data_IF_218694103535
#
_entry.id   IF_218694103535
#
_cell.length_a   1.000
_cell.length_b   1.000
_cell.length_c   1.000
_cell.angle_alpha   90.00
_cell.angle_beta   90.00
_cell.angle_gamma   90.00
#
_symmetry.space_group_name_H-M   'P 1'
#
loop_
_entity.id
_entity.type
_entity.pdbx_description
1 polymer ?
#
# COMPACT_ATOMS: atom_id res chain seq x y z
N UNK A 1 0.58 14.34 -22.54
CA UNK A 1 1.26 13.43 -21.49
C UNK A 1 1.43 14.21 -19.93
N UNK A 2 0.58 13.53 -19.26
CA UNK A 2 1.08 13.87 -17.72
C UNK A 2 1.95 12.84 -17.03
N UNK A 3 3.01 13.63 -16.97
CA UNK A 3 4.47 12.74 -15.94
C UNK A 3 4.28 12.98 -14.44
N UNK A 4 4.39 12.38 -13.97
CA UNK A 4 4.32 12.66 -12.29
C UNK A 4 6.11 12.02 -11.57
N UNK A 5 6.73 13.29 -10.77
CA UNK A 5 7.37 12.99 -9.62
C UNK A 5 6.75 12.02 -8.82
N UNK A 6 7.61 10.94 -8.13
CA UNK A 6 7.48 10.04 -7.08
C UNK A 6 7.60 10.48 -5.74
N UNK A 7 7.84 11.76 -5.42
CA UNK A 7 8.22 12.44 -4.79
C UNK A 7 6.69 13.03 -3.26
N UNK A 8 5.70 13.23 -4.31
CA UNK A 8 4.83 13.24 -3.93
C UNK A 8 3.35 12.22 -3.67
N UNK A 9 3.98 11.21 -3.30
CA UNK A 9 2.46 10.07 -2.97
C UNK A 9 2.52 9.73 -1.44
N UNK A 10 1.42 10.37 -1.48
CA UNK A 10 0.70 10.27 -0.16
C UNK A 10 0.44 8.96 0.89
N UNK A 11 0.77 8.76 1.78
CA UNK A 11 0.16 6.91 2.16
C UNK A 11 -0.17 7.35 3.85
N UNK A 12 -1.45 6.87 3.98
CA UNK A 12 -2.25 7.09 5.41
C UNK A 12 -2.36 5.68 5.78
N UNK A 13 -2.56 5.13 6.87
CA UNK A 13 -2.73 4.59 7.76
C UNK A 13 -3.70 4.50 8.70
N UNK A 14 -4.53 3.28 8.68
CA UNK A 14 -5.52 3.30 9.80
C UNK A 14 -4.86 3.34 11.88
N UNK A 15 -5.90 3.41 12.19
CA UNK A 15 -5.38 3.27 13.93
C UNK A 15 -5.68 1.34 14.11
N UNK A 16 -4.69 0.87 14.66
CA UNK A 16 -4.63 -0.12 14.77
C UNK A 16 -6.10 -1.36 15.18
N UNK A 17 -6.71 -2.77 14.61
CA UNK A 17 -7.35 -3.62 14.95
C UNK A 17 -8.84 -3.44 14.38
N UNK A 18 -9.30 -2.25 13.60
CA UNK A 18 -10.24 -2.07 13.07
C UNK A 18 -10.23 -1.24 11.76
N UNK A 19 -11.36 -1.72 11.31
CA UNK A 19 -11.51 -1.50 9.87
C UNK A 19 -11.80 0.33 9.92
N UNK A 20 -10.79 0.66 10.32
CA UNK A 20 -11.31 2.49 10.07
C UNK A 20 -10.67 3.33 9.31
N UNK A 21 -11.39 4.24 8.56
CA UNK A 21 -10.82 5.38 8.13
C UNK A 21 -9.19 5.17 8.19
N UNK A 22 -8.29 5.26 7.14
CA UNK A 22 -7.03 5.56 7.40
C UNK A 22 -6.62 7.46 7.68
N UNK A 23 -6.46 7.55 8.96
CA UNK A 23 -6.00 8.97 9.52
C UNK A 23 -4.71 9.43 9.65
N UNK A 24 -4.00 8.10 10.44
CA UNK A 24 -2.10 8.31 10.50
C UNK A 24 -1.70 8.81 8.97
N UNK A 25 -1.12 10.00 9.03
CA UNK A 25 -0.45 10.39 7.49
C UNK A 25 0.88 10.49 8.02
N UNK A 26 1.38 9.18 6.97
CA UNK A 26 3.22 8.81 7.50
C UNK A 26 3.87 9.56 5.74
N UNK A 27 3.05 10.04 5.15
CA UNK A 27 4.05 10.57 3.96
C UNK A 27 5.18 11.08 4.28
N UNK A 28 5.61 12.05 5.14
CA UNK A 28 6.63 12.02 5.50
C UNK A 28 7.64 11.57 5.76
N UNK A 29 7.77 10.11 6.03
CA UNK A 29 8.45 9.60 6.47
C UNK A 29 8.74 8.46 5.68
N UNK A 30 7.78 8.52 4.85
CA UNK A 30 8.20 7.01 3.65
C UNK A 30 8.93 7.81 2.09
N UNK A 31 10.00 6.63 2.20
CA UNK A 31 11.20 6.77 0.97
C UNK A 31 11.02 6.39 -0.10
N UNK A 32 10.11 5.45 -0.11
CA UNK A 32 9.34 4.48 -1.44
C UNK A 32 8.15 3.64 -1.21
N UNK A 33 7.35 3.86 -2.22
CA UNK A 33 5.95 3.00 -1.64
C UNK A 33 6.06 2.47 -2.98
N UNK A 34 5.49 1.10 -3.40
CA UNK A 34 5.25 -0.18 -4.67
C UNK A 34 3.58 -0.61 -3.76
N UNK A 35 2.40 -0.39 -4.77
CA UNK A 35 1.29 -1.23 -4.58
C UNK A 35 1.67 -1.96 -6.56
N UNK A 36 1.56 -3.19 -6.08
CA UNK A 36 1.38 -4.23 -7.36
C UNK A 36 -0.04 -4.76 -7.23
N UNK A 37 -0.54 -4.79 -8.02
CA UNK A 37 -2.00 -5.80 -8.57
C UNK A 37 -1.54 -6.38 -9.66
N UNK A 38 -2.14 -7.83 -9.56
CA UNK A 38 -2.29 -8.88 -10.52
C UNK A 38 -3.32 -9.32 -10.27
N UNK A 39 -3.94 -10.32 -11.27
CA UNK A 39 -5.14 -11.12 -11.79
C UNK A 39 -4.89 -12.66 -11.71
N UNK A 40 -5.07 -13.77 -11.42
CA UNK A 40 -4.95 -14.94 -12.21
C UNK A 40 -5.42 -15.01 -12.89
N UNK A 41 -4.30 -15.60 -14.18
CA UNK A 41 -5.04 -15.86 -15.61
C UNK A 41 -5.68 -17.15 -15.54
N UNK A 42 -6.49 -17.92 -16.20
CA UNK A 42 -7.54 -18.85 -16.12
C UNK A 42 -7.68 -19.07 -17.62
N UNK A 43 -6.86 -20.22 -17.72
CA UNK A 43 -7.18 -20.71 -19.62
C UNK A 43 -8.14 -21.15 -19.44
N UNK A 44 -9.49 -21.09 -20.66
CA UNK A 44 -10.50 -21.52 -21.02
C UNK A 44 -10.61 -21.56 -22.56
N UNK A 45 -9.12 -22.19 -23.32
CA UNK A 45 -9.28 -22.40 -24.63
C UNK A 45 -10.19 -23.67 -24.79
N UNK A 46 -11.00 -23.97 -25.73
CA UNK A 46 -11.84 -25.36 -25.97
C UNK A 46 -11.21 -25.35 -27.61
N UNK A 47 -12.22 -26.84 -27.56
CA UNK A 47 -11.91 -27.64 -28.85
C UNK A 47 -12.61 -26.49 -30.15
N UNK A 48 -11.55 -25.89 -31.10
CA UNK A 48 -12.16 -25.31 -31.98
C UNK A 48 -11.49 -24.13 -32.31
N UNK A 49 -10.46 -23.28 -30.98
CA UNK A 49 -10.27 -22.03 -31.13
C UNK A 49 -8.76 -22.34 -31.42
N UNK A 50 -8.41 -21.36 -31.97
CA UNK A 50 -7.71 -21.00 -32.81
C UNK A 50 -6.26 -20.59 -32.25
N UNK A 51 -6.46 -20.01 -31.41
CA UNK A 51 -5.83 -19.34 -29.91
C UNK A 51 -6.37 -19.80 -28.96
N UNK A 52 -4.83 -19.47 -28.07
CA UNK A 52 -5.21 -19.82 -26.42
C UNK A 52 -6.47 -18.19 -25.93
N UNK A 53 -7.17 -18.41 -25.18
CA UNK A 53 -7.97 -17.82 -24.28
C UNK A 53 -7.71 -17.68 -22.90
N UNK A 54 -8.14 -16.53 -22.37
CA UNK A 54 -7.47 -16.37 -20.83
C UNK A 54 -8.99 -15.59 -20.56
N UNK A 55 -8.83 -15.62 -19.16
CA UNK A 55 -9.76 -15.21 -18.33
C UNK A 55 -9.18 -14.25 -17.23
N UNK A 56 -9.60 -13.34 -16.51
CA UNK A 56 -8.90 -12.97 -14.95
C UNK A 56 -9.44 -13.60 -13.90
N UNK A 57 -8.80 -14.55 -13.17
CA UNK A 57 -9.22 -14.81 -11.98
C UNK A 57 -9.09 -14.39 -10.79
N UNK A 58 -8.63 -14.51 -9.81
CA UNK A 58 -8.48 -13.87 -8.52
C UNK A 58 -7.74 -12.44 -8.20
N UNK A 59 -8.53 -11.38 -7.30
CA UNK A 59 -6.78 -10.32 -7.45
C UNK A 59 -6.32 -10.80 -6.04
N UNK A 60 -4.68 -10.67 -6.70
CA UNK A 60 -3.63 -10.48 -5.83
C UNK A 60 -2.78 -9.30 -5.84
N UNK A 61 -2.55 -8.63 -4.24
CA UNK A 61 -2.02 -7.48 -4.29
C UNK A 61 -0.80 -7.54 -3.22
N UNK A 62 0.52 -6.98 -3.78
CA UNK A 62 1.21 -6.81 -2.84
C UNK A 62 1.97 -5.35 -2.35
N UNK A 63 1.75 -5.05 -1.16
CA UNK A 63 2.29 -3.78 -0.97
C UNK A 63 3.77 -3.38 -0.45
N UNK A 64 4.70 -3.11 -0.66
CA UNK A 64 5.73 -2.63 -0.22
C UNK A 64 5.91 -1.18 -0.13
N UNK A 65 7.01 -0.62 1.03
CA UNK A 65 6.94 0.28 1.47
C UNK A 65 8.47 0.36 2.55
N UNK A 66 9.00 1.43 2.26
CA UNK A 66 10.78 2.08 3.07
C UNK A 66 10.40 2.84 3.58
N UNK A 67 10.38 2.99 4.63
CA UNK A 67 10.26 4.23 5.68
C UNK A 67 11.31 4.61 6.56
N UNK A 68 11.22 5.80 7.30
CA UNK A 68 12.47 5.91 8.26
C UNK A 68 11.44 5.79 9.75
N UNK A 69 11.96 5.02 10.42
CA UNK A 69 11.87 4.32 11.76
C UNK A 69 11.12 5.71 12.96
N UNK A 70 9.93 6.04 13.10
CA UNK A 70 9.79 6.90 14.05
C UNK A 70 8.81 6.10 15.32
N UNK A 71 9.12 6.28 16.64
CA UNK A 71 8.01 5.93 17.24
C UNK A 71 7.12 6.64 18.03
N UNK A 72 7.77 8.03 17.78
CA UNK A 72 6.21 8.85 18.22
C UNK A 72 4.90 8.39 18.04
N UNK A 73 4.09 9.05 18.70
CA UNK A 73 2.56 8.91 18.84
C UNK A 73 2.14 8.93 17.41
N UNK A 74 1.07 8.22 16.97
CA UNK A 74 0.44 8.52 15.48
C UNK A 74 1.40 8.15 14.70
N UNK A 75 2.62 8.07 14.86
CA UNK A 75 3.76 7.52 13.63
C UNK A 75 3.79 6.13 13.15
N UNK A 76 4.42 5.82 11.85
CA UNK A 76 4.60 4.62 11.45
C UNK A 76 5.40 3.05 12.04
N UNK A 77 6.02 3.37 12.93
CA UNK A 77 6.78 2.50 13.92
C UNK A 77 5.73 1.65 15.36
N UNK A 78 5.13 2.89 15.82
CA UNK A 78 4.42 2.66 16.91
C UNK A 78 2.98 2.61 15.79
N UNK A 79 2.25 2.92 14.89
CA UNK A 79 1.30 2.29 14.73
C UNK A 79 1.25 0.65 13.50
N UNK A 80 2.38 0.27 12.98
CA UNK A 80 2.71 -0.96 12.67
C UNK A 80 2.64 -2.17 13.66
N UNK A 81 3.52 -1.51 15.13
CA UNK A 81 4.05 -2.80 15.83
C UNK A 81 2.32 -3.12 16.81
N UNK A 82 1.56 -1.94 16.82
CA UNK A 82 0.03 -1.64 17.64
C UNK A 82 -0.54 -3.28 16.69
N UNK A 83 -0.04 -2.85 15.36
CA UNK A 83 -1.03 -4.06 13.98
C UNK A 83 -0.63 -5.28 13.61
N UNK A 84 0.56 -5.51 14.36
CA UNK A 84 1.51 -6.76 14.18
C UNK A 84 0.00 -8.15 14.26
N UNK A 85 0.16 -9.26 13.43
CA UNK A 85 -0.74 -10.16 12.78
C UNK A 85 -2.27 -9.85 12.98
N UNK A 86 -2.45 -9.14 12.84
CA UNK A 86 -3.84 -8.12 12.44
C UNK A 86 -3.21 -7.03 10.86
N UNK A 87 -5.12 -7.00 10.73
CA UNK A 87 -5.44 -6.26 9.22
C UNK A 87 -5.64 -4.87 9.38
N UNK A 88 -5.02 -4.26 8.77
CA UNK A 88 -4.65 -2.50 8.89
C UNK A 88 -5.10 -2.12 7.61
N UNK A 89 -5.94 -0.99 7.63
CA UNK A 89 -6.30 -0.39 6.26
C UNK A 89 -5.53 0.92 5.76
N UNK A 90 -5.36 1.01 4.67
CA UNK A 90 -4.34 1.79 4.36
C UNK A 90 -4.81 2.40 3.08
N UNK A 91 -4.38 3.88 2.61
CA UNK A 91 -5.26 4.61 2.18
C UNK A 91 -3.33 5.41 1.18
N UNK A 92 -3.52 5.49 -0.09
CA UNK A 92 -3.01 6.01 -1.09
C UNK A 92 -3.30 6.93 -2.23
N UNK A 93 -2.41 7.69 -2.68
CA UNK A 93 -2.61 9.01 -3.75
C UNK A 93 -0.95 9.25 -3.99
N UNK A 94 -1.46 9.29 -5.49
CA UNK A 94 -0.19 9.35 -6.19
C UNK A 94 0.34 10.67 -6.39
N UNK A 95 -0.46 12.15 -5.88
CA UNK A 95 -0.18 13.44 -5.63
C UNK A 95 -1.03 13.91 -4.92
N UNK A 96 -0.16 13.60 -3.74
CA UNK A 96 -0.59 14.56 -2.27
C UNK A 96 -0.85 15.91 -2.17
N UNK A 97 -1.79 16.48 -1.81
CA UNK A 97 -1.86 17.90 -2.35
C UNK A 97 -2.93 18.38 -3.27
N UNK A 98 -2.86 17.75 -4.47
CA UNK A 98 -3.80 17.52 -5.37
C UNK A 98 -4.89 17.02 -5.43
N UNK A 99 -5.77 18.19 -5.65
CA UNK A 99 -7.66 17.11 -5.62
C UNK A 99 -7.79 15.73 -6.13
N UNK A 100 -8.62 14.99 -5.31
CA UNK A 100 -8.80 13.96 -6.32
C UNK A 100 -9.95 14.09 -7.14
N UNK A 101 -9.47 13.08 -8.18
CA UNK A 101 -9.91 13.43 -9.31
C UNK A 101 -10.16 12.10 -10.04
N UNK A 102 -10.62 11.69 -11.32
CA UNK A 102 -10.31 10.75 -12.41
C UNK A 102 -8.21 10.89 -12.61
N UNK A 103 -7.65 11.73 -12.72
CA UNK A 103 -6.16 11.80 -12.75
C UNK A 103 -5.34 11.49 -11.64
N UNK A 104 -5.89 11.56 -10.56
CA UNK A 104 -5.23 11.64 -9.16
C UNK A 104 -6.48 10.81 -8.21
N UNK A 105 -6.78 9.16 -8.90
CA UNK A 105 -7.44 8.71 -7.59
C UNK A 105 -7.06 8.63 -6.15
N UNK A 106 -7.42 7.90 -5.28
CA UNK A 106 -7.10 7.30 -4.26
C UNK A 106 -7.54 5.82 -4.11
N UNK A 107 -6.46 5.31 -3.84
CA UNK A 107 -6.41 3.54 -3.81
C UNK A 107 -6.37 3.15 -2.14
N UNK A 108 -7.72 2.62 -2.04
CA UNK A 108 -7.71 1.67 -0.58
C UNK A 108 -8.18 0.32 -0.38
N UNK A 109 -6.72 -0.01 0.43
CA UNK A 109 -7.20 -1.37 0.73
C UNK A 109 -6.37 -1.73 2.13
N UNK A 110 -6.46 -3.15 2.23
CA UNK A 110 -6.35 -3.25 3.71
C UNK A 110 -5.06 -4.62 3.45
N UNK A 111 -4.09 -4.13 4.63
CA UNK A 111 -2.75 -4.92 4.25
C UNK A 111 -3.02 -6.10 5.57
N UNK A 112 -2.24 -7.37 5.47
CA UNK A 112 -1.69 -8.22 6.72
C UNK A 112 -0.53 -7.66 7.25
N UNK A 113 -0.61 -7.16 8.39
CA UNK A 113 0.94 -6.57 8.90
C UNK A 113 1.40 -8.18 9.50
N UNK A 114 1.66 -8.92 8.96
CA UNK A 114 2.77 -10.16 9.29
C UNK A 114 4.26 -10.27 9.18
N UNK A 115 5.01 -9.25 9.50
CA UNK A 115 6.37 -9.16 9.27
C UNK A 115 6.05 -7.58 9.89
N UNK A 116 7.18 -7.09 10.77
CA UNK A 116 7.94 -6.32 11.58
C UNK A 116 9.46 -6.09 11.72
N UNK A 117 10.74 -5.57 11.60
CA UNK A 117 11.65 -4.94 11.81
C UNK A 117 11.61 -3.95 12.65
N UNK A 118 11.76 -3.81 14.24
CA UNK A 118 11.39 -2.77 15.08
C UNK A 118 12.47 -2.60 15.31
N UNK A 119 13.70 -3.08 15.45
CA UNK A 119 15.07 -3.23 16.23
C UNK A 119 16.39 -3.38 14.71
N UNK A 120 16.73 -2.61 14.69
CA UNK A 120 18.13 -2.65 13.68
C UNK A 120 17.94 -1.86 12.42
N UNK A 121 18.92 -2.55 11.12
CA UNK A 121 18.19 -1.53 9.80
C UNK A 121 19.07 -0.37 9.90
N UNK A 122 20.53 -0.80 10.04
CA UNK A 122 21.64 0.22 10.42
C UNK A 122 22.87 -0.14 11.55
N UNK A 123 23.99 1.01 11.02
CA UNK A 123 25.30 0.45 11.97
C UNK A 123 25.36 2.02 12.55
N UNK A 124 26.00 2.37 13.28
CA UNK A 124 26.41 3.26 14.17
C UNK A 124 26.83 4.76 12.91
N UNK A 125 25.94 5.34 13.65
CA UNK A 125 25.75 6.57 12.53
C UNK A 125 25.08 6.67 11.22
N UNK A 126 23.85 5.62 10.97
CA UNK A 126 23.10 5.34 9.85
C UNK A 126 21.57 5.76 10.51
N UNK A 127 21.39 6.20 9.73
CA UNK A 127 19.34 6.71 9.91
C UNK A 127 18.70 5.25 10.01
N UNK A 128 17.61 5.50 11.07
CA UNK A 128 16.91 3.88 11.00
C UNK A 128 15.73 4.12 10.27
N UNK A 129 16.14 3.51 9.03
CA UNK A 129 15.12 2.69 8.00
C UNK A 129 14.39 1.30 7.61
N UNK A 130 13.56 1.32 7.81
CA UNK A 130 12.99 0.01 7.47
C UNK A 130 11.92 -0.11 5.99
N UNK A 131 12.64 -1.56 5.46
CA UNK A 131 11.89 -1.63 3.62
C UNK A 131 11.36 -3.07 4.16
N UNK A 132 9.70 -3.28 4.09
CA UNK A 132 8.88 -4.40 4.19
C UNK A 132 7.75 -3.89 3.12
N UNK A 133 7.68 -5.29 3.39
CA UNK A 133 6.82 -5.82 2.20
C UNK A 133 5.36 -6.83 2.88
N UNK A 134 3.72 -6.22 2.92
CA UNK A 134 2.80 -6.68 3.10
C UNK A 134 1.98 -7.19 1.91
N UNK A 135 1.55 -8.67 2.16
CA UNK A 135 0.16 -9.03 1.93
C UNK A 135 -1.16 -8.06 1.55
N UNK A 136 -1.63 -7.84 0.73
CA UNK A 136 -2.77 -7.02 0.44
C UNK A 136 -3.99 -8.12 0.71
N UNK A 137 -4.46 -8.08 1.92
CA UNK A 137 -5.90 -8.49 1.96
C UNK A 137 -7.29 -8.27 2.23
N UNK A 138 -7.69 -7.66 0.99
CA UNK A 138 -9.01 -6.91 0.89
C UNK A 138 -8.77 -6.47 -0.92
N UNK A 139 -9.59 -6.47 -1.84
CA UNK A 139 -9.70 -5.78 -2.82
C UNK A 139 -9.31 -4.43 -2.59
N UNK A 140 -8.40 -4.26 -3.71
CA UNK A 140 -8.08 -2.92 -3.96
C UNK A 140 -8.62 -1.67 -4.41
N UNK A 141 -9.63 -0.81 -3.94
CA UNK A 141 -10.06 0.18 -4.72
C UNK A 141 -9.72 1.20 -4.67
N UNK A 142 -10.42 1.36 -6.07
CA UNK A 142 -9.71 2.83 -6.91
C UNK A 142 -10.85 3.65 -7.03
N UNK A 143 -10.98 5.08 -6.07
CA UNK A 143 -11.81 5.72 -6.20
C UNK A 143 -11.05 7.76 -6.74
N UNK A 144 -12.50 8.07 -7.89
CA UNK A 144 -11.72 9.45 -8.14
C UNK A 144 -12.51 10.31 -7.12
N UNK A 145 -13.10 10.34 -6.60
CA UNK A 145 -14.02 10.79 -5.31
C UNK A 145 -13.93 10.65 -4.16
N UNK A 146 -13.23 9.07 -3.29
CA UNK A 146 -12.97 9.25 -2.21
C UNK A 146 -11.74 10.19 -1.74
N UNK A 147 -12.05 11.06 -0.11
CA UNK A 147 -10.58 11.81 -0.37
C UNK A 147 -9.60 10.79 0.18
N UNK A 148 -8.54 11.46 0.13
CA UNK A 148 -7.06 11.23 0.74
C UNK A 148 -7.05 11.41 2.32
#
# INVERSE_FOLDING_TARGET
>A
MAIYLNNNVGVKLATAAAPTVPSIDISSLVSAVTLTQTFDELEVTSMGDLSRRYVAGLQAANFSIDFFNDWASSQVMQTLNAAVGQTLAVSMITKKGTAVGADNPTYQFSILVNNLTPVGNGGVGDEAASSLSFTVNSVVTVSPSVAF
#
